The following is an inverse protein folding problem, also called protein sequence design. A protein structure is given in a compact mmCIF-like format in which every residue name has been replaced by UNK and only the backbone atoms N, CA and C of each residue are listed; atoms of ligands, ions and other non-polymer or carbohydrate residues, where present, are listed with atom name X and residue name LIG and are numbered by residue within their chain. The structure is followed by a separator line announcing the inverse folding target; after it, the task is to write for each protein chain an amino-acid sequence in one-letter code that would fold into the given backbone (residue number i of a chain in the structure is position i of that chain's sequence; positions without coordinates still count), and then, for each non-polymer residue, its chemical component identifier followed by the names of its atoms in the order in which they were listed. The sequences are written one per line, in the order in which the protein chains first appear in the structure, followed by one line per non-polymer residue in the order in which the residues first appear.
data_IF_648952542289
#
_entry.id   IF_648952542289
#
_cell.length_a   1.000
_cell.length_b   1.000
_cell.length_c   1.000
_cell.angle_alpha   90.00
_cell.angle_beta   90.00
_cell.angle_gamma   90.00
#
_symmetry.space_group_name_H-M   'P 1'
#
loop_
_entity.id
_entity.type
_entity.pdbx_description
1 polymer ?
#
# COMPACT_ATOMS: atom_id res chain seq x y z
N UNK A 1 6.11 -4.89 16.74
CA UNK A 1 5.05 -3.61 16.03
C UNK A 1 5.69 -2.85 15.31
N UNK A 2 4.95 -2.93 14.31
CA UNK A 2 5.93 -1.60 12.98
C UNK A 2 5.34 -0.43 13.49
N UNK A 3 6.00 0.40 13.84
CA UNK A 3 5.98 1.29 14.68
C UNK A 3 5.79 2.72 13.68
N UNK A 4 5.32 2.79 12.27
CA UNK A 4 5.65 3.69 11.48
C UNK A 4 4.66 4.11 11.26
N UNK A 5 3.12 3.58 10.89
CA UNK A 5 1.83 4.21 10.83
C UNK A 5 1.51 5.14 11.60
N UNK A 6 1.05 5.98 11.89
CA UNK A 6 0.26 6.91 12.80
C UNK A 6 -1.37 6.28 12.63
N UNK A 7 -2.02 5.54 13.79
CA UNK A 7 -3.39 5.67 13.69
C UNK A 7 -4.36 6.70 13.32
N UNK A 8 -5.08 6.19 12.74
CA UNK A 8 -6.14 7.20 12.56
C UNK A 8 -5.55 8.41 11.28
N UNK A 9 -4.62 8.36 10.78
CA UNK A 9 -3.76 8.76 9.45
C UNK A 9 -3.92 8.59 8.05
N UNK A 10 -4.12 8.92 7.15
CA UNK A 10 -4.16 8.98 5.65
C UNK A 10 -2.52 8.44 5.21
N UNK A 11 -2.17 7.46 4.33
CA UNK A 11 -0.75 7.57 4.09
C UNK A 11 -0.73 6.83 2.24
N UNK A 12 -0.09 7.78 1.31
CA UNK A 12 -0.31 7.28 -0.33
C UNK A 12 1.86 6.69 -0.37
N UNK A 13 1.80 6.13 -0.85
CA UNK A 13 3.18 5.08 -1.56
C UNK A 13 3.22 6.37 -3.12
N UNK A 14 4.60 7.21 -2.75
CA UNK A 14 4.64 7.61 -3.36
C UNK A 14 6.12 6.65 -4.38
N UNK A 15 6.41 5.92 -5.52
CA UNK A 15 7.65 5.37 -6.27
C UNK A 15 8.96 6.40 -6.45
N UNK A 16 9.90 5.68 -5.95
CA UNK A 16 11.42 6.15 -6.06
C UNK A 16 11.61 6.27 -6.96
N UNK A 17 12.06 7.27 -8.30
CA UNK A 17 12.58 6.98 -8.97
C UNK A 17 11.71 7.92 -10.43
N UNK A 18 10.40 7.55 -10.16
CA UNK A 18 9.58 8.16 -11.02
C UNK A 18 7.87 9.15 -10.32
N UNK A 19 8.42 9.16 -9.66
CA UNK A 19 7.39 10.25 -8.11
C UNK A 19 5.50 9.60 -8.70
N UNK A 20 5.53 8.46 -9.22
CA UNK A 20 3.98 8.06 -9.25
C UNK A 20 3.70 7.30 -8.23
N UNK A 21 2.52 7.72 -8.00
CA UNK A 21 1.96 7.01 -6.58
C UNK A 21 1.02 6.16 -6.96
N UNK A 22 0.92 5.26 -5.91
CA UNK A 22 0.20 3.51 -6.11
C UNK A 22 -1.21 4.45 -6.02
N UNK A 23 -1.98 4.07 -6.80
CA UNK A 23 -3.30 4.27 -6.78
C UNK A 23 -3.84 3.70 -5.36
N UNK A 24 -3.92 4.38 -4.88
CA UNK A 24 -4.79 4.17 -3.53
C UNK A 24 -3.91 4.72 -2.10
N UNK A 25 -4.35 4.30 -1.05
CA UNK A 25 -4.38 4.98 0.01
C UNK A 25 -4.15 3.76 0.86
N UNK A 26 -3.15 3.96 2.03
CA UNK A 26 -2.93 3.46 3.35
C UNK A 26 -4.24 4.11 5.09
N UNK A 27 -5.05 3.34 5.51
CA UNK A 27 -5.34 3.46 6.84
C UNK A 27 -5.81 2.60 8.20
N UNK A 28 -4.87 2.85 8.71
CA UNK A 28 -5.17 1.75 9.88
C UNK A 28 -4.32 0.73 9.54
N UNK A 29 -3.08 1.31 8.83
CA UNK A 29 -2.80 -0.35 8.38
C UNK A 29 -3.16 -1.19 6.88
N UNK A 30 -4.48 -1.03 6.83
CA UNK A 30 -5.14 -1.17 5.56
C UNK A 30 -5.22 -0.26 4.35
N UNK A 31 -4.86 -1.02 3.08
CA UNK A 31 -4.99 -0.36 2.12
C UNK A 31 -6.10 -0.27 0.69
N UNK A 32 -6.36 0.60 0.66
CA UNK A 32 -8.14 1.26 0.41
C UNK A 32 -7.65 1.83 -1.31
N UNK A 33 -8.20 1.08 -1.72
CA UNK A 33 -8.67 1.66 -3.45
C UNK A 33 -9.90 2.40 -3.76
N UNK A 34 -10.44 3.36 -3.71
CA UNK A 34 -11.24 4.04 -3.67
C UNK A 34 -12.18 3.72 -2.34
N UNK A 35 -12.98 3.21 -1.42
CA UNK A 35 -13.86 2.50 -0.91
C UNK A 35 -13.56 1.23 -0.93
N UNK A 36 -12.98 0.34 -1.79
CA UNK A 36 -12.30 -0.89 -1.47
C UNK A 36 -11.06 -1.59 -0.60
N UNK A 37 -11.93 -2.31 0.04
CA UNK A 37 -10.33 -2.87 0.64
C UNK A 37 -9.63 -4.04 0.31
N UNK A 38 -8.34 -3.35 -0.57
CA UNK A 38 -8.07 -4.66 -1.39
C UNK A 38 -6.81 -4.75 -0.74
N UNK A 39 -5.57 -4.42 0.57
CA UNK A 39 -4.49 -4.85 1.23
C UNK A 39 -5.03 -4.61 2.39
N UNK A 40 -3.68 -5.29 3.44
CA UNK A 40 -3.19 -5.16 4.78
C UNK A 40 -2.00 -4.91 5.01
N UNK A 41 -1.25 -4.50 5.85
CA UNK A 41 0.08 -4.43 6.54
C UNK A 41 -0.43 -5.55 7.64
N UNK A 42 0.49 -6.59 7.91
CA UNK A 42 0.41 -7.74 8.70
C UNK A 42 1.48 -6.78 10.04
N UNK A 43 1.49 -7.21 11.51
CA UNK A 43 2.20 -6.77 12.56
C UNK A 43 3.43 -7.17 12.20
N UNK A 44 4.06 -8.03 11.25
CA UNK A 44 5.88 -8.16 11.06
C UNK A 44 5.68 -7.30 9.40
N UNK A 45 4.98 -6.59 9.27
CA UNK A 45 5.82 -5.17 7.95
C UNK A 45 5.21 -6.05 6.53
N UNK A 46 4.33 -7.29 6.98
CA UNK A 46 4.03 -8.09 5.47
C UNK A 46 2.94 -7.22 4.74
N UNK A 47 2.94 -6.86 3.52
CA UNK A 47 2.44 -6.54 2.88
C UNK A 47 1.42 -7.04 1.89
N UNK A 48 -0.15 -7.54 2.28
CA UNK A 48 -1.04 -8.30 1.31
C UNK A 48 -1.90 -7.64 0.73
N UNK A 49 -1.80 -8.18 -0.55
CA UNK A 49 -3.12 -7.93 -1.20
C UNK A 49 -4.25 -9.10 -1.34
N UNK A 50 -5.63 -8.55 -1.42
CA UNK A 50 -6.97 -9.30 -0.83
C UNK A 50 -7.03 -9.33 -2.25
N UNK A 51 -6.60 -9.12 -3.22
CA UNK A 51 -7.16 -8.97 -4.57
C UNK A 51 -6.75 -10.51 -5.27
N UNK A 52 -7.96 -11.21 -5.17
CA UNK A 52 -7.77 -12.79 -6.33
C UNK A 52 -7.69 -12.02 -7.58
N UNK A 53 -7.24 -12.92 -8.47
CA UNK A 53 -7.19 -12.69 -9.79
C UNK A 53 -8.64 -13.03 -10.14
N UNK A 54 -10.04 -12.55 -11.34
CA UNK A 54 -10.89 -13.03 -11.59
C UNK A 54 -11.08 -14.32 -11.75
N UNK A 55 -10.16 -15.53 -11.82
CA UNK A 55 -10.05 -16.63 -12.16
C UNK A 55 -9.82 -17.20 -10.71
N UNK A 56 -10.25 -16.54 -9.55
CA UNK A 56 -10.09 -16.74 -7.88
C UNK A 56 -8.87 -17.22 -7.64
N UNK A 57 -7.98 -16.84 -8.38
CA UNK A 57 -6.22 -17.48 -7.69
C UNK A 57 -5.26 -16.49 -7.05
N UNK A 58 -4.88 -16.12 -6.34
CA UNK A 58 -4.03 -15.44 -5.46
C UNK A 58 -2.95 -14.82 -6.50
N UNK A 59 -2.70 -13.37 -6.72
CA UNK A 59 -1.62 -12.72 -7.50
C UNK A 59 -0.32 -13.15 -7.12
N UNK A 60 -0.10 -13.59 -6.13
CA UNK A 60 1.50 -13.74 -5.69
C UNK A 60 1.61 -15.17 -4.61
N UNK A 61 2.26 -15.85 -5.06
CA UNK A 61 2.26 -17.16 -3.78
C UNK A 61 2.62 -16.42 -2.17
N UNK A 62 1.64 -16.64 -1.61
CA UNK A 62 1.35 -16.66 -0.13
C UNK A 62 0.39 -15.29 0.27
N UNK A 63 -0.25 -14.59 -0.94
CA UNK A 63 -0.65 -13.21 -1.09
C UNK A 63 0.13 -11.98 -0.40
N UNK A 64 1.26 -12.15 -0.38
CA UNK A 64 2.63 -11.26 0.09
C UNK A 64 2.97 -10.81 -1.15
N UNK A 65 2.32 -9.17 -1.60
CA UNK A 65 2.74 -7.87 -2.48
C UNK A 65 4.13 -7.72 -1.87
N UNK A 66 4.41 -7.19 -1.29
CA UNK A 66 6.24 -6.62 -0.21
C UNK A 66 6.15 -6.18 1.31
N UNK A 67 6.88 -5.66 1.61
CA UNK A 67 6.95 -5.86 2.73
C UNK A 67 7.27 -4.10 3.39
N UNK A 68 6.75 -3.78 4.65
CA UNK A 68 6.73 -2.18 4.81
C UNK A 68 7.66 -2.22 6.03
N UNK A 69 9.01 -1.89 6.27
CA UNK A 69 9.56 -1.42 7.01
C UNK A 69 9.77 0.16 7.61
N UNK A 70 9.43 0.66 8.59
CA UNK A 70 9.28 2.54 8.82
C UNK A 70 8.07 2.91 7.49
N UNK A 71 8.65 3.88 7.10
CA UNK A 71 7.45 4.33 6.04
C UNK A 71 8.24 4.19 4.75
N UNK A 72 8.61 3.05 4.49
CA UNK A 72 9.32 2.42 2.90
C UNK A 72 8.78 1.44 2.82
N UNK A 73 7.97 1.42 2.02
CA UNK A 73 7.21 -0.22 0.99
C UNK A 73 7.94 -0.79 0.36
N UNK A 74 8.57 -2.18 0.30
CA UNK A 74 9.14 -2.63 -0.82
C UNK A 74 8.43 -3.97 -1.08
N UNK A 75 8.19 -3.51 -2.17
CA UNK A 75 7.44 -4.96 -3.59
C UNK A 75 8.31 -6.12 -4.14
N UNK A 76 7.84 -6.85 -3.78
CA UNK A 76 8.56 -8.20 -4.39
C UNK A 76 9.03 -8.38 -5.48
N UNK A 77 8.26 -7.39 -6.88
CA UNK A 77 9.42 -7.22 -7.83
C UNK A 77 10.55 -5.70 -7.71
N UNK A 78 10.88 -5.48 -6.60
CA UNK A 78 11.89 -4.68 -6.05
C UNK A 78 11.46 -3.19 -6.43
N UNK A 79 10.39 -2.86 -6.91
CA UNK A 79 9.86 -1.45 -6.51
C UNK A 79 10.10 -1.01 -5.37
N UNK A 80 10.67 0.56 -4.70
CA UNK A 80 10.71 0.94 -3.61
C UNK A 80 9.77 2.17 -3.74
N UNK A 81 8.71 2.31 -2.94
CA UNK A 81 7.98 3.76 -2.04
C UNK A 81 8.33 4.26 -1.31
N UNK A 82 8.34 5.42 -1.04
CA UNK A 82 8.12 6.60 0.20
C UNK A 82 6.61 6.31 0.65
N UNK A 83 6.55 6.13 1.86
CA UNK A 83 5.06 5.79 2.51
C UNK A 83 4.58 7.47 3.28
N UNK A 84 3.85 8.40 2.61
CA UNK A 84 3.64 10.15 3.03
C UNK A 84 2.62 9.99 3.63
N UNK A 85 2.45 10.61 4.87
CA UNK A 85 1.52 10.82 5.60
C UNK A 85 0.83 11.82 4.73
N UNK A 86 -0.54 12.12 4.56
CA UNK A 86 -1.28 13.06 3.68
C UNK A 86 -2.53 13.26 4.68
N UNK A 87 -3.41 14.73 3.89
CA UNK A 87 -4.23 14.68 4.80
C UNK A 87 -5.53 14.67 5.04
N UNK A 88 -5.93 13.81 4.03
CA UNK A 88 -7.21 13.04 3.34
C UNK A 88 -7.03 12.31 2.23
N UNK A 89 -7.85 11.13 2.20
CA UNK A 89 -7.96 9.88 1.07
C UNK A 89 -8.26 10.86 0.10
N UNK A 90 -6.82 11.00 -1.01
CA UNK A 90 -6.63 12.18 -1.86
C UNK A 90 -6.64 10.79 -3.18
N UNK A 91 -7.72 10.84 -3.77
CA UNK A 91 -7.85 10.35 -5.06
C UNK A 91 -7.57 10.82 -6.41
N UNK A 92 -6.09 11.33 -6.22
CA UNK A 92 -5.36 12.58 -7.01
C UNK A 92 -5.05 11.26 -7.93
N UNK A 93 -5.29 10.78 -9.18
CA UNK A 93 -5.27 10.65 -10.68
C UNK A 93 -4.37 12.00 -10.88
N UNK A 94 -3.32 12.16 -11.55
CA UNK A 94 -2.94 13.50 -11.97
C UNK A 94 -3.47 13.24 -13.40
N UNK A 95 -4.56 14.20 -13.44
CA UNK A 95 -5.34 14.93 -14.62
C UNK A 95 -4.31 15.03 -15.68
N UNK A 96 -4.14 14.63 -16.49
CA UNK A 96 -4.06 14.92 -18.24
C UNK A 96 -4.60 15.87 -18.84
#
# INVERSE_FOLDING_TARGET
MAHTMTPKRYYRALQRGNDAYIDGHFYNGRFYEGNNLVGQIDDDGAFRYFESKDDGRPTFPEHIAGYVEGLVLTLKDGSIFDVIEVESKSSSTPKA
#
